data_IF_152984304577
#
_entry.id   IF_152984304577
#
_cell.length_a   1.000
_cell.length_b   1.000
_cell.length_c   1.000
_cell.angle_alpha   90.00
_cell.angle_beta   90.00
_cell.angle_gamma   90.00
#
_symmetry.space_group_name_H-M   'P 1'
#
loop_
_entity.id
_entity.type
_entity.pdbx_description
1 polymer ?
#
# COMPACT_ATOMS: atom_id res chain seq x y z
N UNK A 1 15.86 30.64 9.98
CA UNK A 1 16.22 29.26 10.64
C UNK A 1 16.25 28.20 9.84
N UNK A 2 16.84 27.28 8.53
CA UNK A 2 17.18 26.22 8.38
C UNK A 2 15.81 25.13 7.94
N UNK A 3 14.75 25.71 8.41
CA UNK A 3 13.31 24.92 7.93
C UNK A 3 13.70 23.99 6.38
N UNK A 4 13.71 25.22 5.62
CA UNK A 4 13.76 24.49 4.21
C UNK A 4 14.78 23.74 3.56
N UNK A 5 15.98 24.10 4.48
CA UNK A 5 16.97 22.81 4.35
C UNK A 5 16.67 21.45 4.95
N UNK A 6 15.82 21.68 5.98
CA UNK A 6 15.60 20.52 6.80
C UNK A 6 14.72 19.73 5.84
N UNK A 7 13.46 20.40 5.39
CA UNK A 7 12.57 19.84 4.70
C UNK A 7 13.16 19.55 3.17
N UNK A 8 13.82 20.38 2.45
CA UNK A 8 14.74 19.98 0.86
C UNK A 8 15.76 18.41 1.12
N UNK A 9 16.53 18.31 2.68
CA UNK A 9 17.24 17.34 2.67
C UNK A 9 16.05 15.70 3.23
N UNK A 10 15.02 16.44 4.02
CA UNK A 10 13.72 15.13 3.74
C UNK A 10 13.32 14.53 2.68
N UNK A 11 12.78 15.62 2.26
CA UNK A 11 12.43 14.89 0.65
C UNK A 11 13.64 14.25 -0.13
N UNK A 12 14.67 14.87 -0.33
CA UNK A 12 15.50 13.78 -1.20
C UNK A 12 16.27 12.55 -0.06
N UNK A 13 15.45 12.48 0.44
CA UNK A 13 15.56 11.17 1.52
C UNK A 13 14.28 10.29 2.10
N UNK A 14 13.31 10.75 1.43
CA UNK A 14 11.62 10.40 1.54
C UNK A 14 11.84 8.80 1.62
N UNK A 15 12.71 7.89 1.01
CA UNK A 15 12.37 6.83 0.59
C UNK A 15 13.06 5.85 1.70
N UNK A 16 13.93 5.98 2.08
CA UNK A 16 14.72 6.01 3.39
C UNK A 16 14.25 5.69 4.35
N UNK A 17 13.43 7.00 4.69
CA UNK A 17 13.00 7.27 6.24
C UNK A 17 11.70 6.04 6.15
N UNK A 18 11.28 6.34 5.44
CA UNK A 18 10.02 5.34 5.00
C UNK A 18 10.01 4.00 5.10
N UNK A 19 11.28 3.65 4.51
CA UNK A 19 11.63 2.04 4.24
C UNK A 19 11.67 1.82 5.95
N UNK A 20 12.91 2.62 6.14
CA UNK A 20 13.31 2.10 7.61
C UNK A 20 12.17 2.17 8.79
N UNK A 21 11.42 3.84 8.88
CA UNK A 21 9.47 3.03 9.56
C UNK A 21 8.78 2.42 9.11
N UNK A 22 8.83 1.37 8.04
CA UNK A 22 8.03 0.45 7.54
C UNK A 22 8.51 -0.81 8.05
N UNK A 23 9.78 -1.28 8.13
CA UNK A 23 10.67 -2.33 8.57
C UNK A 23 10.85 -2.60 9.77
N UNK A 24 10.92 -0.98 10.77
CA UNK A 24 10.57 -1.38 11.92
C UNK A 24 8.81 -1.59 12.73
N UNK A 25 8.26 -1.08 11.95
CA UNK A 25 7.00 -1.35 12.22
C UNK A 25 6.92 -3.20 12.02
N UNK A 26 7.05 -3.71 10.81
CA UNK A 26 7.60 -5.24 10.75
C UNK A 26 7.88 -5.82 11.23
N UNK A 27 9.53 -5.13 11.76
CA UNK A 27 9.96 -6.25 12.65
C UNK A 27 9.61 -5.91 14.33
N UNK A 28 8.76 -5.03 14.66
CA UNK A 28 7.59 -5.34 15.95
C UNK A 28 7.10 -5.92 16.13
N UNK A 29 6.20 -6.20 15.02
CA UNK A 29 4.82 -7.27 14.57
C UNK A 29 5.53 -8.48 14.66
N UNK A 30 6.79 -9.02 13.80
CA UNK A 30 7.50 -9.98 14.11
C UNK A 30 7.48 -10.80 15.58
N UNK A 31 8.56 -10.05 16.50
CA UNK A 31 8.36 -9.84 17.54
C UNK A 31 7.27 -10.23 18.55
N UNK A 32 6.26 -9.50 18.07
CA UNK A 32 4.72 -9.72 19.03
C UNK A 32 3.86 -11.11 18.47
N UNK A 33 4.28 -10.85 17.21
CA UNK A 33 3.22 -12.34 16.67
C UNK A 33 3.80 -13.69 16.76
N UNK A 34 5.34 -13.61 16.73
CA UNK A 34 5.80 -14.58 16.32
C UNK A 34 6.34 -14.49 14.98
N UNK A 35 7.49 -15.38 14.61
CA UNK A 35 8.29 -15.53 13.41
C UNK A 35 7.43 -15.93 12.19
N UNK A 36 6.48 -17.03 12.91
CA UNK A 36 5.56 -18.46 11.95
C UNK A 36 3.90 -17.32 11.44
N UNK A 37 3.63 -15.97 12.55
CA UNK A 37 2.83 -15.74 11.78
C UNK A 37 2.66 -14.62 10.79
N UNK A 38 3.90 -13.80 11.15
CA UNK A 38 4.64 -12.94 9.93
C UNK A 38 4.83 -13.58 8.66
N UNK A 39 5.16 -14.40 8.34
CA UNK A 39 5.55 -14.96 6.96
C UNK A 39 4.22 -15.65 6.60
N UNK A 40 2.82 -15.75 7.44
CA UNK A 40 1.58 -16.32 7.03
C UNK A 40 0.98 -14.96 5.82
N UNK A 41 1.23 -13.62 6.91
CA UNK A 41 0.79 -12.41 6.60
C UNK A 41 1.17 -12.17 5.30
N UNK A 42 2.95 -11.76 5.46
CA UNK A 42 3.49 -11.71 4.30
C UNK A 42 3.01 -12.48 3.39
N UNK A 43 2.84 -14.05 2.94
CA UNK A 43 2.20 -14.14 2.16
C UNK A 43 1.47 -14.36 1.39
N UNK A 44 0.21 -13.79 2.52
CA UNK A 44 -1.16 -13.73 2.19
C UNK A 44 -1.21 -11.85 1.40
N UNK A 45 -0.41 -10.80 2.10
CA UNK A 45 -0.08 -9.99 1.79
C UNK A 45 0.51 -9.42 0.18
N UNK A 46 1.52 -10.16 0.35
CA UNK A 46 2.37 -10.42 -1.35
C UNK A 46 1.41 -10.97 -2.26
N UNK A 47 0.19 -12.11 -2.09
CA UNK A 47 -0.58 -12.75 -2.65
C UNK A 47 -1.72 -11.39 -2.89
N UNK A 48 -2.11 -11.13 -2.40
CA UNK A 48 -3.39 -9.97 -2.14
C UNK A 48 -2.78 -8.87 -2.69
N UNK A 49 -1.55 -8.59 -2.63
CA UNK A 49 -0.99 -6.94 -3.55
C UNK A 49 -0.78 -7.80 -5.20
N UNK A 50 -0.94 -9.11 -5.37
CA UNK A 50 -0.17 -9.53 -6.32
C UNK A 50 -1.98 -9.55 -7.26
N UNK A 51 -2.49 -10.23 -6.79
CA UNK A 51 -4.11 -10.28 -7.21
C UNK A 51 -5.00 -8.74 -7.16
N UNK A 52 -4.63 -7.79 -6.07
CA UNK A 52 -5.21 -6.31 -6.44
C UNK A 52 -4.35 -5.75 -7.61
N UNK A 53 -2.99 -5.86 -7.82
CA UNK A 53 -2.37 -5.07 -8.88
C UNK A 53 -3.13 -5.80 -10.08
N UNK A 54 -3.04 -7.11 -10.61
CA UNK A 54 -3.95 -7.52 -11.63
C UNK A 54 -5.18 -7.46 -12.26
N UNK A 55 -6.01 -6.95 -10.66
CA UNK A 55 -7.60 -6.22 -10.92
C UNK A 55 -7.23 -4.62 -11.20
N UNK A 56 -6.39 -3.86 -10.73
CA UNK A 56 -5.78 -2.40 -10.74
C UNK A 56 -5.77 -2.29 -12.37
N UNK A 57 -4.97 -2.94 -12.88
CA UNK A 57 -4.27 -2.89 -14.45
C UNK A 57 -5.37 -3.47 -15.36
N UNK A 58 -6.43 -4.06 -15.05
CA UNK A 58 -7.77 -3.97 -15.61
C UNK A 58 -8.95 -3.11 -15.18
N UNK A 59 -8.33 -1.94 -15.25
CA UNK A 59 -8.92 -0.37 -14.66
C UNK A 59 -10.50 -0.74 -15.44
N UNK A 60 -10.35 -1.30 -16.29
CA UNK A 60 -11.28 -1.37 -16.89
C UNK A 60 -12.78 -2.43 -16.62
N UNK A 61 -12.43 -3.35 -15.66
CA UNK A 61 -13.34 -4.17 -14.85
C UNK A 61 -13.80 -4.13 -13.59
N UNK A 62 -12.75 -2.79 -12.74
CA UNK A 62 -14.13 -2.56 -12.11
C UNK A 62 -14.73 -1.10 -12.52
N UNK A 63 -14.51 -0.60 -13.49
CA UNK A 63 -15.14 0.67 -14.12
C UNK A 63 -16.21 -0.32 -14.41
N UNK A 64 -16.17 -1.47 -15.60
CA UNK A 64 -17.34 -2.29 -15.86
C UNK A 64 -18.16 -2.83 -15.20
N UNK A 65 -17.83 -3.51 -13.92
CA UNK A 65 -18.61 -4.36 -12.44
C UNK A 65 -19.27 -3.09 -11.83
N UNK A 66 -18.53 -1.88 -11.87
CA UNK A 66 -19.39 -1.03 -10.80
C UNK A 66 -20.37 -0.21 -12.15
N UNK A 67 -20.26 0.00 -13.16
CA UNK A 67 -21.53 0.69 -14.29
C UNK A 67 -22.27 -0.87 -14.30
N UNK A 68 -22.10 -2.16 -13.96
CA UNK A 68 -23.09 -3.16 -13.76
C UNK A 68 -23.72 -3.28 -12.77
N UNK A 69 -23.43 -2.55 -11.46
CA UNK A 69 -23.38 -3.09 -10.08
C UNK A 69 -24.05 -1.49 -9.86
N UNK A 70 -23.93 -0.56 -10.74
CA UNK A 70 -24.56 0.48 -10.41
C UNK A 70 -25.50 1.31 -11.73
N UNK A 71 -26.31 0.46 -11.81
CA UNK A 71 -27.22 1.14 -13.41
C UNK A 71 -27.00 3.09 -13.71
N UNK A 72 -26.51 3.47 -14.47
CA UNK A 72 -26.60 5.04 -14.47
C UNK A 72 -28.16 5.35 -14.47
N UNK A 73 -28.06 5.72 -13.38
CA UNK A 73 -29.03 6.79 -12.66
C UNK A 73 -28.61 7.89 -13.37
N UNK A 74 -29.08 8.90 -14.47
CA UNK A 74 -29.56 9.52 -14.97
C UNK A 74 -29.13 11.21 -14.40
N UNK A 75 -27.87 11.02 -13.98
CA UNK A 75 -27.12 12.83 -14.08
C UNK A 75 -26.95 13.16 -15.53
N UNK A 76 -27.87 14.14 -15.70
CA UNK A 76 -28.25 15.08 -17.11
C UNK A 76 -26.83 16.63 -16.99
#
# INVERSE_FOLDING_TARGET
MNTEKLLAYYIKHKGAIKGAAIGFLLAVLILVLGFLKVLFIAILTGLGYYIGKRMHEDKNYIKNLLDRVLPPGTYR
#
